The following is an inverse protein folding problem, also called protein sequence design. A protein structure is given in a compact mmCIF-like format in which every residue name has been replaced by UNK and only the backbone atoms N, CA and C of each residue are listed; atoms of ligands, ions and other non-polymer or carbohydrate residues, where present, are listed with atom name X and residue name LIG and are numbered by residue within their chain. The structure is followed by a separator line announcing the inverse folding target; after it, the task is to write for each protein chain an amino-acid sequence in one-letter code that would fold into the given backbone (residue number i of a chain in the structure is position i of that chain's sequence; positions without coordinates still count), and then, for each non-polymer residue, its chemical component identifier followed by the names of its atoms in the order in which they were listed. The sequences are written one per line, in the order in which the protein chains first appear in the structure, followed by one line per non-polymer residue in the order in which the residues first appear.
data_IF_598769196835
#
_entry.id   IF_598769196835
#
_cell.length_a   1.000
_cell.length_b   1.000
_cell.length_c   1.000
_cell.angle_alpha   90.00
_cell.angle_beta   90.00
_cell.angle_gamma   90.00
#
_symmetry.space_group_name_H-M   'P 1'
#
loop_
_entity.id
_entity.type
_entity.pdbx_description
1 polymer ?
#
# COMPACT_ATOMS: atom_id res chain seq x y z
N UNK A 1 33.61 -21.56 39.46
CA UNK A 1 33.13 -21.82 38.39
C UNK A 1 31.67 -23.24 38.82
N UNK A 2 31.60 -23.87 39.60
CA UNK A 2 30.11 -24.60 39.83
C UNK A 2 29.02 -24.12 40.42
N UNK A 3 29.44 -22.28 41.34
CA UNK A 3 28.26 -21.45 41.02
C UNK A 3 27.68 -20.94 39.91
N UNK A 4 28.27 -20.48 38.89
CA UNK A 4 28.43 -20.36 37.91
C UNK A 4 27.47 -21.64 36.43
N UNK A 5 27.99 -22.26 36.64
CA UNK A 5 26.91 -23.54 36.34
C UNK A 5 25.63 -23.62 36.42
N UNK A 6 25.69 -23.60 37.95
CA UNK A 6 24.50 -23.56 38.15
C UNK A 6 23.30 -23.01 37.83
N UNK A 7 23.67 -21.30 36.72
CA UNK A 7 22.62 -20.62 36.85
C UNK A 7 23.03 -20.37 35.21
N UNK A 8 23.60 -21.39 34.62
CA UNK A 8 23.07 -21.73 33.10
C UNK A 8 21.73 -21.91 32.45
N UNK A 9 21.45 -20.89 32.47
CA UNK A 9 19.97 -20.30 31.73
C UNK A 9 19.81 -21.84 30.40
N UNK A 10 19.02 -22.67 30.44
CA UNK A 10 18.23 -23.81 29.48
C UNK A 10 18.58 -22.59 27.86
N UNK A 11 18.50 -23.13 26.63
CA UNK A 11 18.43 -22.45 25.70
C UNK A 11 17.04 -21.68 25.40
N UNK A 12 15.78 -22.42 26.24
CA UNK A 12 14.80 -22.04 26.03
C UNK A 12 14.85 -20.89 26.79
N UNK A 13 15.01 -20.84 28.22
CA UNK A 13 15.32 -19.25 28.96
C UNK A 13 15.54 -18.32 28.39
N UNK A 14 17.66 -18.80 27.97
CA UNK A 14 17.80 -17.56 26.99
C UNK A 14 17.00 -16.77 25.93
N UNK A 15 16.38 -17.40 24.92
CA UNK A 15 15.14 -16.97 24.08
C UNK A 15 13.93 -16.13 25.24
N UNK A 16 13.77 -16.78 26.07
CA UNK A 16 12.37 -15.62 26.67
C UNK A 16 13.24 -14.58 27.74
N UNK A 17 14.26 -14.76 28.05
CA UNK A 17 15.44 -13.65 28.47
C UNK A 17 15.45 -12.57 27.23
N UNK A 18 16.05 -13.21 26.34
CA UNK A 18 16.15 -12.27 25.04
C UNK A 18 14.87 -11.34 24.87
N UNK A 19 13.56 -12.05 24.68
CA UNK A 19 12.28 -11.36 24.56
C UNK A 19 12.32 -10.55 25.64
N UNK A 20 12.19 -10.50 26.73
CA UNK A 20 12.24 -9.64 28.00
C UNK A 20 12.94 -8.11 27.98
N UNK A 21 14.32 -8.61 27.41
CA UNK A 21 15.70 -7.28 27.47
C UNK A 21 14.69 -6.76 26.28
N UNK A 22 14.61 -7.21 25.24
CA UNK A 22 14.18 -6.37 24.09
C UNK A 22 13.16 -5.53 24.03
N UNK A 23 12.06 -6.29 24.87
CA UNK A 23 10.61 -5.33 25.67
C UNK A 23 11.05 -4.33 26.12
N UNK A 24 11.90 -4.83 27.35
CA UNK A 24 12.41 -3.32 27.97
C UNK A 24 13.05 -2.36 27.27
N UNK A 25 13.72 -2.83 26.38
CA UNK A 25 14.53 -1.79 25.28
C UNK A 25 13.62 -0.80 24.19
N UNK A 26 12.60 -1.35 23.87
CA UNK A 26 11.35 -0.57 23.12
C UNK A 26 10.73 0.06 24.09
N UNK A 27 10.29 -0.57 25.46
CA UNK A 27 9.97 0.08 26.06
C UNK A 27 10.83 1.61 26.65
N UNK A 28 12.03 1.27 26.90
CA UNK A 28 12.86 2.61 27.32
C UNK A 28 12.63 3.96 25.83
N UNK A 29 13.23 2.83 24.56
CA UNK A 29 13.15 4.08 23.72
C UNK A 29 11.86 4.59 23.30
N UNK A 30 10.22 4.42 23.83
CA UNK A 30 9.02 5.28 24.04
C UNK A 30 9.01 5.35 24.19
N UNK A 31 10.09 5.69 25.99
CA UNK A 31 9.50 6.77 26.60
C UNK A 31 11.11 8.40 26.06
N UNK A 32 12.26 7.33 25.78
CA UNK A 32 12.87 8.51 25.07
C UNK A 32 12.28 9.47 24.04
N UNK A 33 11.41 8.91 22.78
CA UNK A 33 10.60 9.63 21.88
C UNK A 33 9.72 10.49 22.66
N UNK A 34 8.96 10.06 23.76
CA UNK A 34 7.75 10.55 24.39
C UNK A 34 8.30 12.12 25.36
N UNK A 35 9.88 11.78 26.08
CA UNK A 35 10.17 12.87 26.21
C UNK A 35 10.75 14.06 25.13
N UNK A 36 11.57 13.28 24.13
CA UNK A 36 12.32 14.22 23.28
C UNK A 36 10.48 15.28 22.70
N UNK A 37 9.44 14.43 22.33
CA UNK A 37 8.26 15.03 22.05
C UNK A 37 7.71 16.39 23.19
N UNK A 38 7.96 15.94 24.30
CA UNK A 38 7.70 16.72 25.47
C UNK A 38 8.57 17.82 25.88
N UNK A 39 9.89 17.73 24.98
CA UNK A 39 10.81 18.88 25.13
C UNK A 39 10.62 20.14 23.69
N UNK A 40 10.53 19.39 22.75
CA UNK A 40 10.10 20.66 21.52
C UNK A 40 8.50 20.62 21.22
N UNK A 41 7.54 20.42 22.06
CA UNK A 41 6.22 21.08 22.03
C UNK A 41 6.50 21.98 23.15
N UNK A 42 7.39 22.47 23.97
CA UNK A 42 7.61 22.94 25.07
C UNK A 42 8.96 24.04 24.18
N UNK A 43 9.50 23.79 23.64
CA UNK A 43 10.60 25.30 23.08
C UNK A 43 9.22 25.85 22.15
N UNK A 44 9.39 27.10 22.82
CA UNK A 44 8.29 28.03 22.24
C UNK A 44 9.88 29.54 20.63
N UNK A 45 10.53 28.31 20.20
CA UNK A 45 11.53 28.57 19.20
C UNK A 45 10.30 28.36 17.65
N UNK A 46 10.15 29.55 17.20
CA UNK A 46 9.74 29.55 15.68
C UNK A 46 10.37 28.51 14.79
N UNK A 47 11.69 28.20 15.42
CA UNK A 47 12.50 27.27 14.06
C UNK A 47 11.65 25.48 14.01
N UNK A 48 10.98 25.29 14.47
CA UNK A 48 10.17 23.89 14.76
C UNK A 48 8.66 24.02 14.74
N UNK A 49 7.75 23.75 13.55
CA UNK A 49 6.43 23.87 13.84
C UNK A 49 6.13 22.71 14.27
N UNK A 50 4.65 22.83 14.54
CA UNK A 50 4.45 21.59 15.18
C UNK A 50 3.69 20.06 14.53
N UNK A 51 4.02 20.37 12.47
CA UNK A 51 3.95 19.38 12.14
C UNK A 51 5.38 18.85 11.76
N UNK A 52 6.52 19.48 11.51
CA UNK A 52 7.73 18.95 11.93
C UNK A 52 7.96 17.99 13.28
N UNK A 53 7.68 18.58 14.56
CA UNK A 53 7.76 17.53 15.58
C UNK A 53 6.59 15.94 15.23
N UNK A 54 5.58 16.67 14.72
CA UNK A 54 4.93 15.33 14.55
C UNK A 54 5.34 14.04 13.26
N UNK A 55 6.26 14.71 12.27
CA UNK A 55 6.79 14.43 11.46
C UNK A 55 7.97 12.98 11.80
N UNK A 56 9.22 14.25 13.02
CA UNK A 56 9.95 13.22 13.79
C UNK A 56 9.78 12.21 14.69
N UNK A 57 8.40 12.52 15.34
CA UNK A 57 8.06 11.72 16.03
C UNK A 57 7.17 9.88 14.92
N UNK A 58 7.10 10.53 14.31
CA UNK A 58 6.40 9.36 13.22
C UNK A 58 7.93 8.23 12.58
N UNK A 59 8.57 9.32 12.37
CA UNK A 59 9.49 8.59 11.49
C UNK A 59 10.44 7.56 12.90
N UNK A 60 10.59 8.42 13.89
CA UNK A 60 11.18 7.43 15.20
C UNK A 60 10.66 6.41 15.45
N UNK A 61 9.11 6.47 15.87
CA UNK A 61 8.32 4.93 16.05
C UNK A 61 8.32 4.51 14.86
N UNK A 62 8.50 4.39 13.68
CA UNK A 62 8.86 4.06 12.61
C UNK A 62 10.11 3.08 12.58
N UNK A 63 10.98 3.70 13.01
CA UNK A 63 12.21 3.35 12.98
C UNK A 63 12.19 2.72 14.14
N UNK A 64 11.63 2.39 15.25
CA UNK A 64 11.93 1.27 16.64
C UNK A 64 10.47 0.15 15.91
N UNK A 65 10.00 0.27 15.39
CA UNK A 65 8.72 -0.92 14.69
C UNK A 65 9.85 -1.65 13.86
N UNK A 66 10.70 -1.34 12.90
CA UNK A 66 11.29 -1.83 11.77
C UNK A 66 12.47 -2.28 12.64
N UNK A 67 13.09 -2.26 13.79
CA UNK A 67 14.29 -2.68 14.77
C UNK A 67 13.52 -4.11 15.59
N UNK A 68 12.12 -3.71 15.99
CA UNK A 68 11.89 -4.87 16.33
C UNK A 68 10.98 -5.84 15.49
N UNK A 69 11.55 -5.78 14.49
CA UNK A 69 10.84 -7.37 13.46
C UNK A 69 12.25 -7.80 13.29
N UNK A 70 13.23 -7.90 13.61
CA UNK A 70 14.33 -8.91 13.43
C UNK A 70 14.17 -10.61 13.71
N UNK A 71 12.88 -10.74 13.55
CA UNK A 71 12.35 -11.91 13.46
C UNK A 71 12.49 -12.97 12.17
N UNK A 72 12.03 -11.41 11.37
CA UNK A 72 11.77 -12.21 9.95
C UNK A 72 12.47 -12.00 8.79
N UNK A 73 13.75 -11.79 9.37
CA UNK A 73 15.02 -11.42 8.31
C UNK A 73 15.59 -12.53 7.68
N UNK A 74 15.53 -13.41 7.94
CA UNK A 74 16.13 -14.59 7.41
C UNK A 74 14.78 -16.28 7.16
N UNK A 75 14.58 -16.28 6.01
CA UNK A 75 13.84 -17.48 6.01
C UNK A 75 14.95 -18.46 5.51
N UNK A 76 14.91 -19.61 6.04
CA UNK A 76 14.93 -21.05 6.02
C UNK A 76 15.43 -21.27 4.32
N UNK A 77 16.00 -21.33 4.09
CA UNK A 77 15.79 -22.03 2.27
C UNK A 77 15.08 -22.64 2.11
N UNK A 78 14.79 -24.06 2.63
CA UNK A 78 13.51 -24.79 2.66
C UNK A 78 11.97 -24.36 2.76
N UNK A 79 11.85 -23.08 3.29
CA UNK A 79 10.56 -22.73 3.49
C UNK A 79 10.41 -21.72 2.45
N UNK A 80 11.23 -21.29 1.80
CA UNK A 80 11.45 -20.60 0.31
C UNK A 80 10.90 -21.35 -0.16
N UNK A 81 11.98 -22.35 -0.49
CA UNK A 81 11.28 -23.52 -2.02
C UNK A 81 9.71 -23.71 -1.21
N UNK A 82 9.28 -24.40 -0.74
CA UNK A 82 8.06 -24.78 0.26
C UNK A 82 7.11 -23.51 -0.61
N UNK A 83 7.11 -22.54 -0.48
CA UNK A 83 6.76 -21.23 -1.13
C UNK A 83 6.94 -20.99 -2.25
N UNK A 84 7.61 -21.45 -3.23
CA UNK A 84 7.96 -21.14 -4.61
C UNK A 84 6.90 -22.18 -4.69
N UNK A 85 7.03 -23.10 -4.53
CA UNK A 85 6.10 -24.83 -4.86
C UNK A 85 4.82 -24.13 -5.04
N UNK A 86 4.29 -23.87 -3.35
CA UNK A 86 3.11 -23.29 -3.99
C UNK A 86 2.49 -22.38 -4.82
N UNK A 87 3.29 -20.84 -4.95
CA UNK A 87 3.25 -20.36 -6.35
C UNK A 87 3.07 -20.76 -7.49
N UNK A 88 4.27 -21.38 -7.90
CA UNK A 88 4.04 -22.26 -8.91
C UNK A 88 2.82 -23.53 -9.42
N UNK A 89 2.83 -23.85 -8.17
CA UNK A 89 1.30 -24.58 -8.24
C UNK A 89 -0.19 -24.03 -8.37
N UNK A 90 -0.15 -22.82 -7.82
CA UNK A 90 -1.32 -21.88 -7.95
C UNK A 90 -1.24 -21.14 -9.41
N UNK A 91 0.04 -20.99 -10.11
CA UNK A 91 -0.13 -20.84 -11.25
C UNK A 91 -0.74 -21.89 -12.34
N UNK A 92 0.21 -22.83 -11.91
CA UNK A 92 -0.75 -24.14 -13.34
C UNK A 92 -2.23 -23.79 -13.22
N UNK A 93 -2.77 -23.62 -11.49
CA UNK A 93 -4.15 -24.18 -11.94
C UNK A 93 -4.78 -23.16 -11.89
N UNK A 94 -4.37 -21.84 -12.19
CA UNK A 94 -5.24 -20.56 -13.14
C UNK A 94 -5.29 -20.59 -14.26
N UNK A 95 -6.71 -20.52 -14.31
CA UNK A 95 -7.19 -20.74 -16.12
C UNK A 95 -6.49 -19.62 -16.97
N UNK A 96 -5.86 -18.47 -16.52
CA UNK A 96 -5.36 -18.05 -17.66
C UNK A 96 -4.08 -17.11 -17.81
N UNK A 97 -3.29 -18.23 -16.78
CA UNK A 97 -1.59 -18.31 -16.03
C UNK A 97 -1.33 -16.60 -15.40
N UNK A 98 -2.73 -16.25 -14.83
CA UNK A 98 -2.38 -14.77 -14.19
C UNK A 98 -2.34 -15.03 -12.57
N UNK A 99 -1.40 -15.13 -12.21
CA UNK A 99 -0.77 -15.24 -10.47
C UNK A 99 -1.21 -13.81 -10.10
N UNK A 100 -0.80 -12.65 -10.54
CA UNK A 100 -0.86 -11.63 -9.86
C UNK A 100 -1.82 -11.00 -10.32
N UNK A 101 -1.98 -9.65 -9.34
CA UNK A 101 -3.39 -8.70 -10.00
C UNK A 101 -3.04 -8.42 -11.13
N UNK A 102 -4.14 -8.67 -12.02
CA UNK A 102 -4.26 -8.00 -13.48
C UNK A 102 -4.56 -7.05 -13.73
N UNK A 103 -3.89 -6.09 -15.03
CA UNK A 103 -4.23 -5.02 -15.00
C UNK A 103 -5.31 -5.08 -15.95
N UNK A 104 -6.04 -5.90 -16.44
CA UNK A 104 -6.80 -5.33 -17.57
C UNK A 104 -6.50 -5.43 -18.68
N UNK A 105 -5.30 -5.33 -19.21
CA UNK A 105 -4.70 -5.27 -20.69
C UNK A 105 -3.68 -6.94 -20.78
N UNK A 106 -4.68 -7.66 -21.68
CA UNK A 106 -4.42 -9.05 -21.92
C UNK A 106 -2.95 -9.17 -22.56
N UNK A 107 -2.48 -7.87 -23.17
CA UNK A 107 -1.00 -8.18 -23.32
C UNK A 107 0.09 -8.45 -22.56
N UNK A 108 -0.11 -7.35 -21.44
CA UNK A 108 0.54 -6.82 -20.41
C UNK A 108 0.35 -8.11 -19.42
N UNK A 109 -0.62 -8.06 -19.03
CA UNK A 109 -0.85 -9.62 -18.30
C UNK A 109 -0.40 -10.84 -18.78
N UNK A 110 -0.53 -11.01 -20.10
CA UNK A 110 0.56 -12.54 -20.23
C UNK A 110 1.71 -12.55 -20.42
N UNK A 111 2.35 -11.36 -20.47
CA UNK A 111 3.78 -10.33 -20.03
C UNK A 111 4.26 -10.34 -18.95
N UNK A 112 3.54 -10.15 -17.88
CA UNK A 112 3.84 -10.09 -16.72
C UNK A 112 3.29 -11.56 -15.69
N UNK A 113 2.43 -12.02 -16.40
CA UNK A 113 1.47 -12.73 -15.33
C UNK A 113 0.82 -12.09 -14.44
N UNK A 114 0.32 -10.50 -14.15
CA UNK A 114 -0.07 -9.51 -13.71
C UNK A 114 0.84 -9.18 -12.38
N UNK A 115 0.19 -8.18 -11.47
CA UNK A 115 1.12 -7.17 -11.00
C UNK A 115 1.54 -7.97 -9.51
N UNK A 116 2.59 -8.45 -9.14
CA UNK A 116 2.90 -9.79 -8.08
C UNK A 116 2.99 -8.87 -6.84
N UNK A 117 3.27 -9.27 -5.78
CA UNK A 117 3.08 -8.92 -4.62
C UNK A 117 5.23 -8.57 -4.55
N UNK A 118 4.84 -7.47 -3.95
CA UNK A 118 6.56 -6.55 -3.69
C UNK A 118 7.33 -5.97 -5.08
N UNK A 119 6.71 -6.15 -6.13
CA UNK A 119 7.06 -5.62 -7.41
C UNK A 119 6.86 -4.10 -7.63
N UNK A 120 7.97 -3.40 -8.31
CA UNK A 120 8.07 -2.18 -8.50
C UNK A 120 7.99 -1.97 -9.80
N UNK A 121 7.14 -1.26 -10.54
CA UNK A 121 6.34 -1.72 -11.95
C UNK A 121 6.61 -0.13 -11.86
N UNK A 122 7.42 0.82 -12.84
CA UNK A 122 7.57 2.29 -13.51
C UNK A 122 7.12 2.31 -14.61
N UNK A 123 6.25 3.09 -14.70
CA UNK A 123 5.14 3.66 -16.22
C UNK A 123 5.79 4.88 -16.36
N UNK A 124 6.80 5.28 -17.49
CA UNK A 124 7.44 6.30 -18.11
C UNK A 124 7.39 6.50 -19.59
N UNK A 125 6.69 7.92 -19.46
CA UNK A 125 6.42 8.20 -21.00
C UNK A 125 6.67 9.71 -20.80
N UNK A 126 6.27 11.08 -22.04
CA UNK A 126 6.69 12.34 -22.35
C UNK A 126 4.99 12.47 -21.58
N UNK A 127 5.36 13.84 -21.11
CA UNK A 127 4.37 14.78 -20.90
C UNK A 127 2.52 14.73 -21.99
N UNK A 128 1.41 14.08 -21.50
CA UNK A 128 0.53 13.53 -21.99
C UNK A 128 0.36 12.72 -22.93
N UNK A 129 1.05 11.61 -22.81
CA UNK A 129 0.90 10.19 -23.32
C UNK A 129 0.00 9.52 -22.88
N UNK A 130 -1.02 10.16 -21.97
CA UNK A 130 -1.57 8.89 -21.12
C UNK A 130 -1.14 7.92 -20.03
N UNK A 131 0.34 8.23 -19.21
CA UNK A 131 0.72 7.74 -18.22
C UNK A 131 -0.44 7.43 -17.23
N UNK A 132 -1.83 8.61 -16.40
CA UNK A 132 -2.50 8.81 -15.83
C UNK A 132 -3.27 7.90 -16.12
N UNK A 133 -3.90 8.02 -17.38
CA UNK A 133 -4.86 7.41 -18.14
C UNK A 133 -4.70 6.04 -17.52
N UNK A 134 -3.78 5.30 -18.29
CA UNK A 134 -3.23 3.82 -17.99
C UNK A 134 -3.06 3.74 -16.81
N UNK A 135 -2.17 4.77 -15.70
CA UNK A 135 -2.35 4.02 -14.20
C UNK A 135 -3.90 3.66 -13.65
N UNK A 136 -4.78 4.75 -14.10
CA UNK A 136 -6.31 5.01 -13.33
C UNK A 136 -6.81 3.77 -14.05
N UNK A 137 -6.78 3.53 -15.14
CA UNK A 137 -7.10 2.16 -16.03
C UNK A 137 -7.38 0.56 -15.39
N UNK A 138 -5.89 0.53 -14.70
CA UNK A 138 -4.84 -0.32 -14.19
C UNK A 138 -5.68 -0.75 -12.62
N UNK A 139 -5.70 0.50 -12.03
CA UNK A 139 -6.26 0.68 -10.51
C UNK A 139 -8.00 0.38 -10.59
N UNK A 140 -8.46 0.67 -11.51
CA UNK A 140 -10.27 0.48 -11.64
C UNK A 140 -10.03 -1.16 -11.83
N UNK A 141 -9.35 -1.64 -12.85
CA UNK A 141 -9.81 -2.60 -13.20
C UNK A 141 -9.30 -3.69 -11.85
N UNK A 142 -8.31 -3.44 -11.46
CA UNK A 142 -7.91 -4.28 -10.48
C UNK A 142 -8.67 -4.32 -8.61
N UNK A 143 -9.34 -3.02 -8.89
CA UNK A 143 -10.02 -3.00 -7.66
C UNK A 143 -11.61 -3.77 -8.50
N UNK A 144 -12.35 -3.48 -9.68
CA UNK A 144 -13.04 -4.44 -10.15
C UNK A 144 -12.93 -5.63 -9.38
N UNK A 145 -11.86 -6.50 -10.11
CA UNK A 145 -11.55 -7.76 -9.96
C UNK A 145 -11.36 -8.09 -8.55
N UNK A 146 -10.63 -7.37 -7.62
CA UNK A 146 -11.03 -7.37 -6.24
C UNK A 146 -12.58 -7.71 -5.24
N UNK A 147 -12.94 -7.18 -5.64
CA UNK A 147 -14.51 -7.46 -5.90
C UNK A 147 -15.45 -7.86 -6.43
N UNK A 148 -15.03 -8.33 -7.32
CA UNK A 148 -15.67 -9.82 -8.21
C UNK A 148 -15.26 -11.06 -7.59
N UNK A 149 -13.99 -11.07 -6.72
CA UNK A 149 -13.45 -12.32 -6.51
C UNK A 149 -13.87 -12.11 -4.43
N UNK A 150 -14.37 -11.31 -4.56
CA UNK A 150 -14.63 -10.73 -2.72
C UNK A 150 -13.40 -11.14 -2.26
N UNK A 151 -12.34 -10.83 -2.79
CA UNK A 151 -11.11 -10.23 -1.76
C UNK A 151 -10.97 -9.07 -0.75
N UNK A 152 -10.06 -9.40 0.65
CA UNK A 152 -10.31 -8.18 1.39
C UNK A 152 -8.87 -7.82 1.38
N UNK A 153 -8.99 -7.09 -0.19
CA UNK A 153 -7.98 -6.46 -0.34
C UNK A 153 -8.27 -5.66 -1.02
N UNK A 154 -7.77 -3.90 -1.32
CA UNK A 154 -8.02 -2.63 -1.45
C UNK A 154 -6.92 -2.27 -2.78
N UNK A 155 -7.03 -1.24 -2.84
CA UNK A 155 -6.16 -0.44 -4.15
C UNK A 155 -6.28 1.03 -3.40
N UNK A 156 -5.12 1.34 -3.36
CA UNK A 156 -4.48 2.56 -3.03
C UNK A 156 -3.94 3.71 -4.16
N UNK A 157 -4.02 4.15 -4.75
CA UNK A 157 -3.92 5.37 -5.77
C UNK A 157 -3.49 6.55 -5.31
N UNK A 158 -2.30 7.23 -5.01
CA UNK A 158 -1.86 8.19 -4.51
C UNK A 158 -1.66 9.00 -5.34
N UNK A 159 -2.27 10.20 -5.57
CA UNK A 159 -1.96 11.53 -7.06
C UNK A 159 -1.84 12.71 -6.26
N UNK A 160 -0.32 13.21 -6.91
CA UNK A 160 0.36 14.43 -6.63
C UNK A 160 -0.45 15.16 -7.74
N UNK A 161 -0.70 15.26 -8.74
CA UNK A 161 -1.02 16.03 -9.82
C UNK A 161 -2.75 16.61 -10.25
N UNK A 162 -3.15 15.09 -9.74
CA UNK A 162 -4.41 15.49 -10.08
C UNK A 162 -5.85 15.16 -9.00
N UNK A 163 -6.64 16.05 -8.36
CA UNK A 163 -7.58 16.14 -7.55
C UNK A 163 -8.40 14.64 -7.34
N UNK A 164 -8.77 14.04 -6.39
CA UNK A 164 -9.81 12.62 -6.53
C UNK A 164 -10.85 12.92 -7.22
N UNK A 165 -11.73 14.14 -7.54
CA UNK A 165 -13.07 14.25 -8.29
C UNK A 165 -12.45 14.59 -9.65
N UNK A 166 -10.73 14.91 -9.86
CA UNK A 166 -10.27 14.87 -11.40
C UNK A 166 -10.71 13.33 -11.86
N UNK A 167 -10.12 12.36 -11.01
CA UNK A 167 -9.55 11.26 -11.27
C UNK A 167 -10.93 10.30 -11.33
N UNK A 168 -12.00 10.26 -10.29
CA UNK A 168 -13.11 10.00 -10.12
C UNK A 168 -13.98 10.34 -11.59
N UNK A 169 -13.93 11.44 -11.92
CA UNK A 169 -14.69 11.42 -13.31
C UNK A 169 -13.89 11.36 -14.53
N UNK A 170 -13.01 10.78 -14.36
CA UNK A 170 -12.30 10.26 -15.30
C UNK A 170 -12.60 9.14 -15.23
N UNK A 171 -12.38 7.99 -14.46
CA UNK A 171 -13.08 6.67 -14.06
C UNK A 171 -14.49 6.05 -14.75
N UNK A 172 -15.04 6.82 -14.11
CA UNK A 172 -16.70 6.89 -14.31
C UNK A 172 -17.30 7.77 -16.01
N UNK A 173 -16.39 8.42 -16.39
CA UNK A 173 -16.84 9.01 -17.48
C UNK A 173 -16.26 7.92 -18.99
N UNK A 174 -14.88 7.17 -18.72
CA UNK A 174 -14.96 6.37 -19.46
C UNK A 174 -15.67 4.81 -19.32
N UNK A 175 -15.63 4.44 -18.20
CA UNK A 175 -16.96 3.19 -18.08
C UNK A 175 -18.19 3.44 -18.52
N UNK A 176 -18.87 5.06 -18.26
CA UNK A 176 -20.38 5.26 -18.88
C UNK A 176 -20.01 5.26 -20.44
N UNK A 177 -18.47 5.40 -21.17
CA UNK A 177 -18.52 5.97 -22.14
C UNK A 177 -19.00 6.95 -22.57
N UNK A 178 -18.57 7.88 -21.98
CA UNK A 178 -19.03 9.97 -22.49
C UNK A 178 -18.12 10.19 -22.22
N UNK A 179 -17.66 11.59 -22.95
CA UNK A 179 -16.39 12.36 -23.07
C UNK A 179 -15.98 12.98 -21.55
N UNK A 180 -15.39 12.99 -20.75
CA UNK A 180 -15.60 13.72 -19.67
C UNK A 180 -15.33 15.22 -19.75
N UNK A 181 -14.84 16.16 -21.06
CA UNK A 181 -15.41 17.60 -20.75
C UNK A 181 -16.72 17.63 -21.37
N UNK A 182 -17.29 16.43 -21.65
CA UNK A 182 -19.12 17.18 -21.88
C UNK A 182 -20.12 17.01 -20.65
N UNK A 183 -19.96 16.29 -19.82
CA UNK A 183 -19.79 16.58 -18.12
C UNK A 183 -19.85 17.57 -17.68
N UNK A 184 -18.37 17.93 -18.06
CA UNK A 184 -17.84 19.16 -16.92
C UNK A 184 -18.22 20.17 -17.81
N UNK A 185 -18.94 20.20 -19.12
CA UNK A 185 -19.24 21.39 -19.58
C UNK A 185 -20.91 21.54 -19.39
N UNK A 186 -21.80 20.74 -19.15
CA UNK A 186 -22.69 20.58 -18.62
C UNK A 186 -23.72 20.32 -20.44
N UNK A 187 -22.89 19.59 -21.48
CA UNK A 187 -23.29 19.53 -22.71
C UNK A 187 -23.60 18.07 -23.12
N UNK A 188 -23.57 17.23 -21.49
CA UNK A 188 -24.16 15.41 -22.23
C UNK A 188 -25.84 15.71 -22.24
N UNK A 189 -25.88 14.75 -22.67
CA UNK A 189 -27.46 14.65 -22.94
C UNK A 189 -28.23 14.06 -21.77
N UNK A 190 -29.80 14.17 -21.34
CA UNK A 190 -30.28 13.72 -20.51
C UNK A 190 -30.08 11.61 -20.14
N UNK A 191 -29.83 11.19 -21.74
CA UNK A 191 -29.60 9.88 -21.60
C UNK A 191 -28.11 9.61 -20.75
N UNK A 192 -27.10 10.03 -21.53
CA UNK A 192 -26.29 10.25 -20.92
C UNK A 192 -25.94 10.33 -19.24
N UNK A 193 -26.56 11.48 -18.94
CA UNK A 193 -26.71 11.62 -17.81
C UNK A 193 -26.90 10.61 -16.96
N UNK A 194 -27.96 10.22 -16.94
CA UNK A 194 -28.68 9.07 -16.49
C UNK A 194 -27.78 7.80 -16.66
N UNK A 195 -27.02 7.61 -17.77
CA UNK A 195 -26.39 6.41 -18.00
C UNK A 195 -24.89 6.71 -16.73
N UNK A 196 -24.48 8.04 -16.85
CA UNK A 196 -23.42 8.08 -15.63
C UNK A 196 -23.90 7.98 -14.64
N UNK A 197 -24.83 8.23 -14.28
CA UNK A 197 -25.44 8.10 -12.65
C UNK A 197 -25.76 6.91 -12.60
N UNK A 198 -26.23 6.02 -13.36
CA UNK A 198 -26.46 4.11 -13.45
C UNK A 198 -24.67 3.50 -12.78
N UNK A 199 -24.19 3.83 -13.42
CA UNK A 199 -22.65 3.10 -13.70
C UNK A 199 -22.01 4.13 -12.48
N UNK A 200 -22.01 5.01 -11.79
CA UNK A 200 -21.84 5.73 -10.50
C UNK A 200 -22.09 5.04 -9.53
N UNK A 201 -23.69 4.20 -9.65
CA UNK A 201 -24.18 3.45 -8.43
C UNK A 201 -22.99 1.68 -8.48
N UNK A 202 -22.84 1.23 -9.85
CA UNK A 202 -22.49 -0.06 -10.08
C UNK A 202 -20.60 -0.19 -9.71
N UNK A 203 -20.18 1.18 -9.74
CA UNK A 203 -19.01 1.54 -9.16
C UNK A 203 -18.73 2.09 -7.91
N UNK A 204 -19.88 2.30 -7.05
CA UNK A 204 -19.81 3.27 -5.91
C UNK A 204 -19.11 2.44 -4.66
N UNK A 205 -18.74 0.81 -4.48
CA UNK A 205 -18.44 0.05 -3.56
C UNK A 205 -17.38 -0.38 -4.03
N UNK A 206 -16.72 -0.33 -4.81
CA UNK A 206 -15.38 -0.44 -5.24
C UNK A 206 -14.03 -0.36 -4.48
N UNK A 207 -13.17 -1.26 -4.13
CA UNK A 207 -12.14 -0.62 -3.02
C UNK A 207 -10.97 0.05 -3.11
N UNK A 208 -11.15 0.88 -4.21
CA UNK A 208 -10.42 1.50 -4.34
C UNK A 208 -9.72 3.21 -3.57
N UNK A 209 -8.87 3.46 -3.40
CA UNK A 209 -8.73 4.85 -2.25
C UNK A 209 -7.91 5.81 -2.66
N UNK A 210 -8.73 7.05 -3.10
CA UNK A 210 -7.68 8.16 -3.82
C UNK A 210 -7.03 8.93 -2.69
N UNK A 211 -5.94 9.16 -2.64
CA UNK A 211 -5.32 10.23 -2.04
C UNK A 211 -4.27 10.83 -2.47
N UNK A 212 -4.68 12.30 -2.48
CA UNK A 212 -3.94 13.59 -3.15
C UNK A 212 -3.52 14.52 -2.14
N UNK A 213 -3.39 14.20 -1.68
CA UNK A 213 -2.64 15.08 -0.03
C UNK A 213 -0.66 15.75 -1.11
N UNK A 214 -0.85 16.52 -0.91
CA UNK A 214 0.72 17.19 -1.78
C UNK A 214 1.83 17.02 -0.61
N UNK A 215 2.90 16.34 -1.09
CA UNK A 215 4.08 15.95 -0.55
C UNK A 215 3.77 14.88 0.54
N UNK A 216 3.09 14.11 0.51
CA UNK A 216 3.40 12.88 1.46
C UNK A 216 5.07 12.49 1.83
N UNK A 217 5.78 13.13 2.60
CA UNK A 217 7.03 12.99 3.29
C UNK A 217 7.21 11.68 3.96
#
# INVERSE_FOLDING_TARGET
LIKLTRFSASVKQAIDYSKLVHEMYVKRELINISENISYESRDDSLDKTGENIIEDAEKSLFDLAERGNFSQTFLKFNQALDQTIEMATQAMKSDQGIVGVPTGLTDLDEKLGGLHKSDLVIIAGRPSMGKTALATNIAYYAAKKIQENNEKSSVAFFSLEMSSEQLSTRILSEQARIVSNDIRRGKASEEELNRYIETSRNIYELPLYIDETPAIT
#
